data_IF_524247029767
#
_entry.id   IF_524247029767
#
_cell.length_a   1.000
_cell.length_b   1.000
_cell.length_c   1.000
_cell.angle_alpha   90.00
_cell.angle_beta   90.00
_cell.angle_gamma   90.00
#
_symmetry.space_group_name_H-M   'P 1'
#
loop_
_entity.id
_entity.type
_entity.pdbx_description
1 polymer ?
#
# COMPACT_ATOMS: atom_id res chain seq x y z
N UNK A 1 -37.68 -7.05 7.24
CA UNK A 1 -36.59 -5.94 6.15
C UNK A 1 -35.54 -5.43 7.11
N UNK A 2 -36.01 -4.12 7.70
CA UNK A 2 -34.47 -3.77 8.77
C UNK A 2 -33.72 -4.43 9.58
N UNK A 3 -33.95 -5.28 9.72
CA UNK A 3 -33.26 -6.62 10.78
C UNK A 3 -31.84 -7.16 9.50
N UNK A 4 -33.16 -7.91 8.54
CA UNK A 4 -31.63 -8.42 7.62
C UNK A 4 -31.05 -7.23 7.25
N UNK A 5 -31.05 -6.01 7.29
CA UNK A 5 -30.16 -4.98 6.81
C UNK A 5 -29.01 -4.74 7.65
N UNK A 6 -29.52 -4.50 9.43
CA UNK A 6 -29.14 -4.73 10.27
C UNK A 6 -28.20 -5.48 10.40
N UNK A 7 -28.62 -6.79 9.89
CA UNK A 7 -27.66 -7.99 9.79
C UNK A 7 -26.21 -8.17 9.04
N UNK A 8 -26.74 -7.51 7.57
CA UNK A 8 -25.71 -7.20 6.79
C UNK A 8 -24.91 -6.21 7.10
N UNK A 9 -25.49 -4.91 7.82
CA UNK A 9 -24.25 -4.58 7.93
C UNK A 9 -23.09 -4.54 8.79
N UNK A 10 -23.85 -5.51 10.14
CA UNK A 10 -23.11 -5.79 11.03
C UNK A 10 -21.98 -6.96 10.41
N UNK A 11 -22.60 -7.90 10.06
CA UNK A 11 -21.67 -8.65 9.20
C UNK A 11 -20.51 -8.51 8.55
N UNK A 12 -20.61 -7.08 7.47
CA UNK A 12 -19.61 -6.52 6.89
C UNK A 12 -18.47 -6.29 7.86
N UNK A 13 -19.04 -5.24 8.89
CA UNK A 13 -17.98 -4.94 9.95
C UNK A 13 -17.35 -6.05 10.78
N UNK A 14 -18.25 -6.99 10.67
CA UNK A 14 -17.16 -8.09 11.92
C UNK A 14 -16.38 -9.00 10.99
N UNK A 15 -16.42 -9.14 9.64
CA UNK A 15 -15.30 -9.67 8.68
C UNK A 15 -14.46 -9.05 8.82
N UNK A 16 -14.90 -7.66 8.37
CA UNK A 16 -13.70 -6.54 8.48
C UNK A 16 -12.62 -6.49 9.81
N UNK A 17 -13.35 -6.50 10.58
CA UNK A 17 -12.65 -6.43 11.66
C UNK A 17 -11.73 -7.65 12.15
N UNK A 18 -12.25 -8.91 11.78
CA UNK A 18 -11.49 -10.44 11.49
C UNK A 18 -10.86 -9.94 11.09
N UNK A 19 -10.67 -9.96 9.65
CA UNK A 19 -9.64 -9.67 8.83
C UNK A 19 -8.18 -8.94 8.89
N UNK A 20 -8.28 -7.76 9.55
CA UNK A 20 -7.76 -6.47 10.27
C UNK A 20 -7.31 -7.03 11.33
N UNK A 21 -7.63 -7.76 11.90
CA UNK A 21 -7.14 -8.23 13.24
C UNK A 21 -5.68 -9.04 13.23
N UNK A 22 -5.61 -9.45 11.63
CA UNK A 22 -4.39 -10.02 11.88
C UNK A 22 -3.58 -9.47 11.81
N UNK A 23 -3.52 -8.10 10.83
CA UNK A 23 -2.15 -7.41 10.52
C UNK A 23 -0.94 -7.41 11.91
N UNK A 24 -1.37 -6.87 13.33
CA UNK A 24 -0.54 -7.02 14.10
C UNK A 24 0.33 -7.98 13.98
N UNK A 25 0.11 -8.95 13.80
CA UNK A 25 1.19 -10.22 13.77
C UNK A 25 2.00 -10.65 12.43
N UNK A 26 1.48 -10.08 11.49
CA UNK A 26 2.54 -9.74 10.02
C UNK A 26 3.57 -8.64 10.58
N UNK A 27 3.72 -7.84 11.24
CA UNK A 27 4.67 -6.70 11.66
C UNK A 27 6.21 -7.49 11.92
N UNK A 28 6.48 -7.69 10.81
CA UNK A 28 8.39 -8.23 10.91
C UNK A 28 9.16 -7.39 10.51
N UNK A 29 10.32 -8.11 9.90
CA UNK A 29 11.38 -7.74 9.41
C UNK A 29 11.16 -6.97 7.95
N UNK A 30 9.87 -7.42 6.96
CA UNK A 30 9.67 -6.30 6.35
C UNK A 30 9.33 -4.91 6.12
N UNK A 31 8.49 -5.22 7.69
CA UNK A 31 7.43 -3.80 8.24
C UNK A 31 8.73 -2.68 8.59
N UNK A 32 9.62 -3.62 9.17
CA UNK A 32 10.77 -2.80 9.94
C UNK A 32 11.99 -2.15 9.04
N UNK A 33 12.16 -2.76 7.83
CA UNK A 33 12.97 -2.83 6.59
C UNK A 33 12.00 -1.65 5.68
N UNK A 34 10.75 -1.31 5.46
CA UNK A 34 10.23 -0.85 4.96
C UNK A 34 10.06 1.08 5.58
N UNK A 35 9.73 1.07 7.02
CA UNK A 35 10.43 2.08 7.33
C UNK A 35 11.39 2.52 7.68
N UNK A 36 12.42 1.72 7.81
CA UNK A 36 13.78 2.57 8.10
C UNK A 36 14.00 2.90 6.42
N UNK A 37 13.71 2.40 5.68
CA UNK A 37 13.53 2.65 3.82
C UNK A 37 13.33 4.53 3.94
N UNK A 38 12.07 4.41 4.19
CA UNK A 38 11.36 5.44 4.29
C UNK A 38 11.91 6.80 5.09
N UNK A 39 12.45 6.38 6.61
CA UNK A 39 13.50 7.34 7.22
C UNK A 39 14.57 7.66 6.62
N UNK A 40 15.34 6.88 5.77
CA UNK A 40 16.23 7.35 5.66
C UNK A 40 16.21 7.81 4.04
N UNK A 41 15.44 8.46 3.42
CA UNK A 41 14.89 8.62 2.32
C UNK A 41 15.38 9.91 2.18
N UNK A 42 16.09 10.20 1.40
CA UNK A 42 16.38 11.88 0.94
C UNK A 42 15.15 12.37 0.29
N UNK A 43 14.99 12.00 -0.17
CA UNK A 43 13.71 13.00 -1.37
C UNK A 43 12.15 12.49 -0.93
N UNK A 44 11.35 11.96 -1.43
CA UNK A 44 9.74 11.90 -1.67
C UNK A 44 9.34 10.56 -1.67
N UNK A 45 8.85 10.27 -0.77
CA UNK A 45 7.87 8.69 -0.86
C UNK A 45 6.67 8.99 -1.77
N UNK A 46 6.46 8.29 -3.07
CA UNK A 46 5.88 8.46 -4.21
C UNK A 46 5.02 7.43 -3.51
N UNK A 47 3.71 7.43 -3.93
CA UNK A 47 2.64 6.04 -3.36
C UNK A 47 2.13 6.26 -4.90
N UNK A 48 2.00 5.00 -5.22
CA UNK A 48 0.69 4.51 -6.82
C UNK A 48 0.24 3.54 -6.52
N UNK A 49 -1.17 3.22 -7.31
CA UNK A 49 -1.89 1.93 -6.86
C UNK A 49 -2.95 2.72 -8.52
N UNK A 50 -4.07 1.80 -8.48
CA UNK A 50 -4.92 1.44 -9.39
C UNK A 50 -6.23 1.50 -8.43
N UNK A 51 -7.11 1.75 -9.46
CA UNK A 51 -9.02 1.62 -8.52
C UNK A 51 -8.80 1.96 -7.21
N UNK A 52 -9.62 1.13 -6.40
CA UNK A 52 -9.71 1.44 -5.10
C UNK A 52 -8.63 1.47 -4.29
N UNK A 53 -7.37 0.77 -4.89
CA UNK A 53 -6.19 0.89 -4.25
C UNK A 53 -5.31 2.16 -4.22
N UNK A 54 -5.58 2.71 -5.58
CA UNK A 54 -4.96 4.28 -5.82
C UNK A 54 -6.05 5.15 -4.77
N UNK A 55 -7.27 5.07 -4.64
CA UNK A 55 -7.59 5.87 -3.80
C UNK A 55 -7.37 6.18 -2.25
N UNK A 56 -7.36 4.75 -1.64
CA UNK A 56 -6.52 4.14 -0.46
C UNK A 56 -5.12 4.88 -0.54
N UNK A 57 -4.01 4.77 -1.54
CA UNK A 57 -3.07 5.35 -1.70
C UNK A 57 -2.68 6.78 -1.46
N UNK A 58 -4.07 7.82 -2.02
CA UNK A 58 -4.22 8.88 -1.95
C UNK A 58 -3.44 9.25 -0.25
N UNK A 59 -4.72 8.62 0.28
CA UNK A 59 -5.14 8.97 2.02
C UNK A 59 -3.23 8.64 2.70
N UNK A 60 -3.07 7.39 1.84
CA UNK A 60 -1.63 6.93 2.65
C UNK A 60 -0.65 8.09 2.33
N UNK A 61 -0.93 8.26 1.17
CA UNK A 61 0.36 9.39 0.84
C UNK A 61 -0.15 11.01 1.89
N UNK A 62 -1.70 11.59 1.84
CA UNK A 62 -1.85 12.59 2.49
C UNK A 62 -1.41 12.31 4.08
N UNK A 63 -1.49 10.81 4.57
CA UNK A 63 -1.10 10.77 6.05
C UNK A 63 0.68 11.16 6.65
N UNK A 64 1.45 10.74 4.92
CA UNK A 64 2.69 10.34 5.25
C UNK A 64 3.04 11.87 5.33
N UNK A 65 2.70 12.67 4.35
CA UNK A 65 2.91 14.23 4.57
C UNK A 65 2.37 15.08 5.78
N UNK A 66 0.99 14.40 6.02
CA UNK A 66 0.70 15.35 7.37
C UNK A 66 1.93 14.67 9.01
N UNK A 67 2.25 13.48 8.90
CA UNK A 67 3.59 13.56 10.20
C UNK A 67 4.95 13.78 9.50
N UNK A 68 5.43 14.45 8.23
CA UNK A 68 6.10 14.97 8.31
C UNK A 68 7.15 14.43 7.36
N UNK A 69 6.84 12.72 6.53
CA UNK A 69 6.94 12.48 5.59
C UNK A 69 6.57 13.06 4.11
N UNK A 70 7.71 14.38 3.61
CA UNK A 70 7.35 14.22 2.14
C UNK A 70 6.83 13.24 1.24
N UNK A 71 5.53 13.13 0.97
CA UNK A 71 4.97 12.33 -0.36
C UNK A 71 3.74 12.88 -1.13
N UNK A 72 3.77 11.84 -2.23
CA UNK A 72 2.49 12.47 -3.13
C UNK A 72 1.92 11.06 -3.81
N UNK A 73 0.57 11.24 -4.25
CA UNK A 73 0.32 10.19 -5.07
C UNK A 73 0.44 10.52 -6.42
N UNK A 74 0.69 9.38 -7.20
CA UNK A 74 1.01 9.30 -8.87
C UNK A 74 0.19 8.42 -9.51
N UNK A 75 -0.91 8.01 -10.21
CA UNK A 75 -1.30 7.17 -10.75
C UNK A 75 -0.03 6.37 -11.60
N UNK A 76 -0.53 4.72 -12.28
CA UNK A 76 0.48 4.07 -12.79
C UNK A 76 0.51 4.54 -14.13
N UNK A 77 -0.57 5.32 -14.86
CA UNK A 77 -0.81 5.23 -16.47
C UNK A 77 -0.32 6.81 -16.12
N UNK A 78 -0.49 7.76 -15.37
CA UNK A 78 0.31 8.85 -15.57
C UNK A 78 1.89 8.67 -15.25
N UNK A 79 2.17 7.69 -14.28
CA UNK A 79 3.88 7.62 -14.44
C UNK A 79 4.59 7.08 -15.77
N UNK A 80 3.60 5.88 -16.18
CA UNK A 80 3.79 5.91 -17.73
C UNK A 80 3.72 6.85 -19.09
N UNK A 81 3.00 8.02 -18.86
CA UNK A 81 3.33 8.92 -19.65
C UNK A 81 3.95 9.78 -19.30
N UNK A 82 5.20 9.98 -18.61
CA UNK A 82 6.28 10.38 -18.46
C UNK A 82 6.53 11.23 -17.10
N UNK A 83 5.16 11.33 -15.81
CA UNK A 83 5.67 11.36 -14.62
C UNK A 83 6.64 10.65 -13.50
N UNK A 84 6.83 9.32 -13.96
CA UNK A 84 8.41 8.61 -14.19
C UNK A 84 9.46 9.58 -13.83
N UNK A 85 10.00 10.88 -15.13
CA UNK A 85 10.91 11.37 -15.09
C UNK A 85 10.97 12.00 -13.77
N UNK A 86 9.90 12.41 -12.94
CA UNK A 86 9.98 13.09 -11.97
C UNK A 86 10.11 12.37 -10.40
N UNK A 87 10.70 11.25 -10.99
CA UNK A 87 10.78 10.45 -9.78
C UNK A 87 12.70 9.98 -9.62
N UNK A 88 12.71 10.11 -8.52
CA UNK A 88 14.62 10.53 -8.72
C UNK A 88 15.19 9.10 -7.70
N UNK A 89 16.68 8.77 -8.22
CA UNK A 89 17.14 7.81 -6.96
C UNK A 89 16.98 7.37 -5.54
N UNK A 90 16.78 9.34 -5.33
CA UNK A 90 16.71 9.41 -3.88
C UNK A 90 15.47 9.47 -3.13
N UNK A 91 14.52 9.39 -4.02
CA UNK A 91 12.87 9.23 -3.74
C UNK A 91 12.63 7.69 -3.71
N UNK A 92 11.72 7.31 -2.65
CA UNK A 92 11.05 5.87 -2.78
C UNK A 92 9.66 5.49 -3.49
N UNK A 93 9.40 4.43 -3.99
CA UNK A 93 8.27 4.48 -4.95
C UNK A 93 7.39 3.35 -3.66
N UNK A 94 5.96 3.32 -3.29
CA UNK A 94 5.17 2.42 -2.56
C UNK A 94 3.99 1.99 -3.21
N UNK A 95 4.40 1.23 -4.30
CA UNK A 95 2.91 0.68 -4.76
C UNK A 95 2.22 -0.05 -4.59
N UNK A 96 0.86 0.07 -4.49
CA UNK A 96 0.05 -1.01 -3.84
C UNK A 96 -0.65 -1.55 -4.95
N UNK A 97 -1.29 -3.00 -4.93
CA UNK A 97 -1.56 -3.77 -5.79
C UNK A 97 -2.04 -5.45 -4.80
N UNK A 98 -3.06 -5.27 -5.24
CA UNK A 98 -3.71 -6.44 -4.15
C UNK A 98 -3.18 -8.24 -5.09
N UNK A 99 -2.88 -7.95 -6.34
CA UNK A 99 -2.66 -9.36 -6.87
C UNK A 99 -1.59 -8.89 -7.54
N UNK A 100 -0.68 -7.90 -7.21
CA UNK A 100 0.84 -7.42 -7.37
C UNK A 100 1.49 -7.93 -8.83
N UNK A 101 -0.15 -8.03 -9.81
CA UNK A 101 0.75 -8.43 -11.16
C UNK A 101 -0.31 -7.58 -12.08
N UNK A 102 -0.11 -6.11 -11.84
CA UNK A 102 -1.17 -4.98 -12.56
C UNK A 102 0.04 -4.60 -13.82
N UNK A 103 -0.94 -4.72 -15.14
CA UNK A 103 0.12 -4.74 -16.66
C UNK A 103 1.02 -3.44 -16.33
N UNK A 104 1.15 -2.60 -15.70
CA UNK A 104 1.79 -1.10 -15.39
C UNK A 104 2.75 -1.62 -14.87
N UNK A 105 3.03 -2.85 -14.28
CA UNK A 105 3.58 -2.79 -13.42
C UNK A 105 5.31 -3.18 -14.33
N UNK A 106 4.82 -4.33 -15.28
CA UNK A 106 5.60 -4.70 -16.28
C UNK A 106 6.58 -3.59 -16.47
N UNK A 107 6.13 -2.51 -17.21
CA UNK A 107 7.05 -1.24 -17.28
C UNK A 107 7.86 -0.19 -16.56
N UNK A 108 6.76 -0.42 -15.49
CA UNK A 108 7.40 0.33 -14.18
C UNK A 108 8.57 -0.17 -13.53
N UNK A 109 8.53 -1.11 -12.85
CA UNK A 109 9.82 -1.98 -12.83
C UNK A 109 10.94 -1.83 -13.31
N UNK A 110 11.24 -2.00 -14.46
CA UNK A 110 12.19 -2.13 -15.00
C UNK A 110 12.83 -0.51 -15.12
N UNK A 111 11.91 0.22 -14.92
CA UNK A 111 12.05 1.90 -15.04
C UNK A 111 12.74 2.14 -13.56
N UNK A 112 11.98 2.16 -12.46
CA UNK A 112 12.72 1.80 -11.05
C UNK A 112 13.99 1.34 -11.06
N UNK A 113 14.53 -0.03 -11.35
CA UNK A 113 15.72 -0.56 -11.16
C UNK A 113 16.92 0.52 -12.16
N UNK A 114 16.07 0.45 -13.31
CA UNK A 114 17.18 1.29 -14.13
C UNK A 114 17.76 2.78 -13.57
N UNK A 115 16.42 3.52 -12.75
CA UNK A 115 17.12 4.65 -12.11
C UNK A 115 17.52 4.58 -10.30
N UNK A 116 17.40 3.54 -10.06
CA UNK A 116 17.71 2.63 -8.49
C UNK A 116 17.30 3.50 -8.13
N UNK A 117 15.80 3.32 -7.91
CA UNK A 117 14.46 4.05 -7.08
C UNK A 117 14.04 2.91 -6.22
N UNK A 118 14.30 2.54 -4.97
CA UNK A 118 13.83 2.07 -3.76
C UNK A 118 11.92 1.54 -4.23
N UNK A 119 11.63 0.22 -4.52
CA UNK A 119 10.51 -0.19 -4.54
C UNK A 119 9.97 -1.01 -3.18
N UNK A 120 8.82 -0.64 -2.50
CA UNK A 120 8.11 -1.02 -1.28
C UNK A 120 7.15 -1.48 -2.17
N UNK A 121 6.09 -2.48 -1.46
CA UNK A 121 4.85 -3.20 -1.87
C UNK A 121 4.17 -3.37 -0.76
N UNK A 122 2.42 -2.98 -0.78
CA UNK A 122 1.41 -3.41 -0.23
C UNK A 122 0.92 -4.19 -1.25
N UNK A 123 0.96 -5.84 -0.86
CA UNK A 123 0.36 -6.22 -2.25
C UNK A 123 -0.44 -7.57 -1.04
N UNK A 124 -1.56 -8.24 -1.53
CA UNK A 124 -1.68 -9.55 -1.23
C UNK A 124 -1.56 -11.10 -1.61
N UNK A 125 -0.51 -10.93 -2.38
CA UNK A 125 0.26 -11.59 -3.06
C UNK A 125 2.01 -11.64 -3.14
N UNK A 126 2.37 -11.72 -1.82
CA UNK A 126 3.78 -11.42 -1.55
C UNK A 126 4.95 -12.42 -2.69
N UNK A 127 3.98 -12.99 -3.43
CA UNK A 127 5.66 -13.78 -4.32
C UNK A 127 5.10 -13.12 -5.99
N UNK A 128 4.55 -12.39 -5.83
CA UNK A 128 3.71 -12.28 -7.35
C UNK A 128 4.88 -11.33 -7.76
N UNK A 129 4.86 -10.88 -9.00
CA UNK A 129 5.83 -9.84 -9.84
C UNK A 129 6.60 -8.45 -9.08
N UNK A 130 5.09 -7.88 -8.43
CA UNK A 130 5.54 -6.71 -7.46
C UNK A 130 6.36 -6.97 -6.29
N UNK A 131 5.64 -7.85 -5.80
CA UNK A 131 6.06 -8.65 -4.04
C UNK A 131 7.80 -8.82 -4.49
N UNK A 132 8.11 -9.64 -5.65
CA UNK A 132 9.37 -10.63 -5.37
C UNK A 132 10.43 -9.06 -6.27
N UNK A 133 10.00 -8.13 -6.96
CA UNK A 133 10.66 -7.09 -7.09
C UNK A 133 10.97 -6.06 -6.21
N UNK A 134 10.18 -6.26 -4.93
CA UNK A 134 9.99 -4.99 -3.70
C UNK A 134 11.50 -5.34 -2.92
N UNK A 135 11.66 -4.11 -2.59
CA UNK A 135 12.86 -4.27 -1.35
C UNK A 135 11.99 -4.78 0.00
N UNK A 136 11.21 -4.53 0.43
CA UNK A 136 10.00 -5.17 1.75
C UNK A 136 8.53 -5.02 1.26
N UNK A 137 7.87 -6.07 1.59
CA UNK A 137 6.54 -6.26 0.80
C UNK A 137 5.68 -6.34 2.49
N UNK A 138 4.66 -5.23 2.10
CA UNK A 138 3.85 -5.49 3.56
C UNK A 138 2.19 -6.31 2.87
N UNK A 139 2.51 -7.32 3.63
CA UNK A 139 1.15 -8.19 3.47
C UNK A 139 -0.39 -7.62 3.84
N UNK A 140 -1.04 -7.29 2.51
CA UNK A 140 -2.10 -7.07 2.93
C UNK A 140 -3.34 -8.61 2.82
N UNK A 141 -3.18 -9.18 2.69
CA UNK A 141 -3.92 -10.49 2.21
C UNK A 141 -4.91 -10.46 3.22
N UNK A 142 -6.34 -11.02 2.51
CA UNK A 142 -7.04 -11.60 3.33
C UNK A 142 -8.09 -12.69 2.89
N UNK A 143 -8.37 -13.39 3.77
CA UNK A 143 -9.18 -14.40 3.34
C UNK A 143 -10.45 -14.70 2.40
N UNK A 144 -11.00 -13.53 3.06
CA UNK A 144 -12.38 -13.00 2.66
C UNK A 144 -12.62 -11.57 2.28
N UNK A 145 -12.94 -11.09 1.22
CA UNK A 145 -13.93 -9.61 0.93
C UNK A 145 -15.48 -10.02 2.19
N UNK A 146 -15.57 -8.60 2.25
CA UNK A 146 -17.15 -8.42 2.87
C UNK A 146 -18.28 -8.52 1.89
N UNK A 147 -17.81 -8.42 0.67
CA UNK A 147 -19.00 -8.37 -0.38
C UNK A 147 -19.27 -9.78 -0.35
N UNK A 148 -21.00 -9.95 -0.49
CA UNK A 148 -21.14 -11.13 -0.58
C UNK A 148 -21.07 -11.62 -1.87
N UNK A 149 -20.88 -11.32 -2.97
CA UNK A 149 -20.97 -11.16 -4.51
C UNK A 149 -19.47 -11.01 -4.93
N UNK A 150 -18.55 -11.25 -4.07
CA UNK A 150 -17.10 -10.78 -4.24
C UNK A 150 -16.79 -9.69 -5.19
N UNK A 151 -17.71 -8.80 -5.76
CA UNK A 151 -17.17 -7.60 -6.59
C UNK A 151 -16.73 -6.52 -5.98
N UNK A 152 -16.81 -5.92 -4.76
CA UNK A 152 -16.14 -5.13 -4.21
C UNK A 152 -14.94 -5.30 -3.15
N UNK A 153 -13.77 -4.79 -3.47
CA UNK A 153 -12.60 -4.93 -2.82
C UNK A 153 -12.90 -4.02 -1.22
N UNK A 154 -12.83 -4.55 -0.07
CA UNK A 154 -13.73 -4.03 0.97
C UNK A 154 -12.74 -4.29 2.13
N UNK A 155 -12.64 -5.96 2.75
CA UNK A 155 -11.75 -6.26 3.97
C UNK A 155 -10.40 -6.01 3.45
N UNK A 156 -9.83 -5.76 2.12
CA UNK A 156 -8.49 -5.92 1.74
C UNK A 156 -7.83 -4.36 1.94
N UNK A 157 -9.05 -3.77 1.18
CA UNK A 157 -9.21 -2.45 1.41
C UNK A 157 -8.82 -1.09 3.09
N UNK A 158 -9.46 -1.99 3.85
CA UNK A 158 -9.45 -1.53 5.01
C UNK A 158 -8.14 -2.08 5.52
N UNK A 159 -7.20 -3.22 5.53
CA UNK A 159 -6.29 -4.10 5.34
C UNK A 159 -4.99 -3.07 5.15
N UNK A 160 -5.04 -2.26 3.67
CA UNK A 160 -4.74 -1.51 2.77
C UNK A 160 -4.23 -0.15 3.38
N UNK A 161 -5.70 0.31 3.67
CA UNK A 161 -5.17 1.64 4.95
C UNK A 161 -4.95 1.35 6.36
N UNK A 162 -5.11 0.58 6.96
CA UNK A 162 -4.26 0.38 8.41
C UNK A 162 -3.15 0.60 8.06
N UNK A 163 -2.52 -0.62 7.30
CA UNK A 163 -0.90 -0.87 6.87
C UNK A 163 -0.41 0.45 6.94
N UNK A 164 -1.17 1.39 5.94
CA UNK A 164 -0.53 2.41 5.62
C UNK A 164 -0.35 3.38 6.88
N UNK A 165 -1.34 3.18 7.96
CA UNK A 165 -1.20 4.36 8.61
C UNK A 165 -0.05 3.65 9.86
N UNK A 166 -0.08 2.33 10.33
CA UNK A 166 0.90 1.62 10.53
C UNK A 166 2.62 2.23 10.35
N UNK A 167 2.76 2.08 9.12
CA UNK A 167 4.14 2.62 8.44
C UNK A 167 3.79 4.34 8.65
N UNK A 168 2.92 5.39 8.39
CA UNK A 168 3.29 6.29 9.22
C UNK A 168 3.55 6.56 10.19
N UNK A 169 2.75 6.03 11.13
CA UNK A 169 3.33 6.37 12.85
C UNK A 169 4.53 5.57 13.09
N UNK A 170 5.05 4.48 12.49
CA UNK A 170 5.83 4.23 12.86
C UNK A 170 7.50 4.89 12.16
N UNK A 171 7.17 5.07 10.92
CA UNK A 171 8.17 6.56 10.36
C UNK A 171 8.41 7.40 11.55
N UNK A 172 6.88 8.13 11.53
CA UNK A 172 7.14 9.32 12.80
C UNK A 172 7.70 8.97 14.24
N UNK A 173 7.00 8.18 14.36
CA UNK A 173 8.23 7.92 16.00
C UNK A 173 9.43 7.34 15.55
N UNK A 174 9.76 7.33 14.39
CA UNK A 174 11.53 6.49 14.35
C UNK A 174 11.75 7.87 14.19
N UNK A 175 11.38 9.09 13.96
CA UNK A 175 12.11 10.12 13.31
C UNK A 175 12.57 11.07 14.78
N UNK A 176 11.78 10.86 15.45
CA UNK A 176 11.46 11.77 17.11
C UNK A 176 12.91 10.88 17.94
N UNK A 177 13.20 10.02 17.63
CA UNK A 177 14.21 9.10 18.35
C UNK A 177 15.73 9.33 17.25
#
# INVERSE_FOLDING_TARGET
MSEALLNAGRQTLMLELQEASRLPERLGDDFVRAANIILHCEGKVVVSGIGKSGHIGKKIAATLASTGTPAFFVHPAEALHGDLGMIESRDVMLFISYSGGAKELDLIIPRLEDKSIALLAMTGKPTSPLGLAAKAVLDISVEREACPMHLAPTSSTVNTLMMGDALAMAVMAGSIT
#
